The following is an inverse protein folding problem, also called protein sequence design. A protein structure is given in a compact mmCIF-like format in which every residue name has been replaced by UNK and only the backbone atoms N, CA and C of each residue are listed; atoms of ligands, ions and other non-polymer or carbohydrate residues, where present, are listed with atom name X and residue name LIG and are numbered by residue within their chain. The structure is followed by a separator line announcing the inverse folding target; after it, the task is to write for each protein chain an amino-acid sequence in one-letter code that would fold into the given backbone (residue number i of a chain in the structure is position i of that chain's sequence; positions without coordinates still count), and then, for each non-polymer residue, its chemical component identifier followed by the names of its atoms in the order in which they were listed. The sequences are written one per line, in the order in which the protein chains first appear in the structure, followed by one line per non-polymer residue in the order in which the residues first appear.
data_IF_750740919676
#
_entry.id   IF_750740919676
#
_cell.length_a   1.000
_cell.length_b   1.000
_cell.length_c   1.000
_cell.angle_alpha   90.00
_cell.angle_beta   90.00
_cell.angle_gamma   90.00
#
_symmetry.space_group_name_H-M   'P 1'
#
loop_
_entity.id
_entity.type
_entity.pdbx_description
1 polymer ?
#
# COMPACT_ATOMS: atom_id res chain seq x y z
N UNK A 1 4.62 15.52 11.49
CA UNK A 1 5.66 14.57 11.52
C UNK A 1 5.12 13.13 12.47
N UNK A 2 5.49 12.11 12.34
CA UNK A 2 4.67 10.78 12.89
C UNK A 2 6.30 10.15 12.85
N UNK A 3 6.47 9.68 14.08
CA UNK A 3 7.70 8.84 14.32
C UNK A 3 7.56 7.21 14.32
N UNK A 4 8.41 6.64 14.02
CA UNK A 4 8.33 4.77 13.79
C UNK A 4 9.57 4.37 14.34
N UNK A 5 10.07 3.31 14.79
CA UNK A 5 11.57 2.72 15.51
C UNK A 5 12.36 3.30 15.28
N UNK A 6 12.16 2.67 13.69
CA UNK A 6 13.67 3.29 12.81
C UNK A 6 13.40 4.14 11.76
N UNK A 7 12.54 4.88 11.34
CA UNK A 7 12.16 6.15 10.74
C UNK A 7 11.35 6.83 10.90
N UNK A 8 11.39 8.23 10.20
CA UNK A 8 10.50 9.61 10.51
C UNK A 8 9.61 9.70 9.65
N UNK A 9 8.06 9.59 9.40
CA UNK A 9 7.69 10.31 8.38
C UNK A 9 7.10 11.99 8.20
N UNK A 10 7.43 12.95 7.61
CA UNK A 10 7.13 14.12 7.63
C UNK A 10 5.50 13.94 6.48
N UNK A 11 4.78 14.67 6.55
CA UNK A 11 3.27 15.14 6.44
C UNK A 11 2.75 16.22 5.94
N UNK A 12 3.50 17.43 5.96
CA UNK A 12 2.82 18.57 6.11
C UNK A 12 2.42 18.69 4.87
N UNK A 13 3.35 18.30 3.75
CA UNK A 13 2.92 18.32 2.33
C UNK A 13 2.27 17.47 2.01
N UNK A 14 1.73 16.43 2.19
CA UNK A 14 1.03 15.52 1.84
C UNK A 14 -0.61 15.39 1.89
N UNK A 15 -1.07 14.95 0.64
CA UNK A 15 -2.68 15.18 0.65
C UNK A 15 -3.13 13.96 1.73
N UNK A 16 -2.70 13.08 1.91
CA UNK A 16 -3.28 11.90 2.79
C UNK A 16 -1.76 11.83 3.70
N UNK A 17 -2.42 11.85 5.14
CA UNK A 17 -1.59 12.28 6.17
C UNK A 17 -1.15 10.21 6.58
N UNK A 18 -0.25 10.12 7.59
CA UNK A 18 0.26 8.32 7.76
C UNK A 18 -1.55 7.85 8.49
N UNK A 19 -1.55 7.07 8.11
CA UNK A 19 -3.10 6.00 8.51
C UNK A 19 -2.43 5.34 8.75
N UNK A 20 -3.46 4.43 9.88
CA UNK A 20 -3.55 3.04 9.71
C UNK A 20 -3.38 1.92 8.48
N UNK A 21 -4.24 2.00 7.78
CA UNK A 21 -3.95 1.51 6.45
C UNK A 21 -2.73 0.86 5.69
N UNK A 22 -1.85 2.29 5.55
CA UNK A 22 -0.25 1.90 5.05
C UNK A 22 0.48 1.58 6.37
N UNK A 23 0.11 1.39 7.35
CA UNK A 23 0.89 0.78 8.53
C UNK A 23 -0.09 -0.86 8.44
N UNK A 24 -0.69 -1.28 8.51
CA UNK A 24 -1.40 -2.10 7.93
C UNK A 24 -0.73 -3.41 6.47
N UNK A 25 -0.65 -2.77 5.78
CA UNK A 25 -0.75 -3.31 4.32
C UNK A 25 0.81 -3.55 4.32
N UNK A 26 1.90 -2.21 4.37
CA UNK A 26 3.07 -2.24 4.81
C UNK A 26 3.83 -3.48 5.91
N UNK A 27 3.05 -3.71 7.02
CA UNK A 27 3.43 -4.82 7.40
C UNK A 27 2.88 -6.30 7.03
N UNK A 28 1.24 -6.39 6.75
CA UNK A 28 1.16 -7.20 6.53
C UNK A 28 1.91 -7.89 4.78
N UNK A 29 1.62 -7.41 4.52
CA UNK A 29 2.17 -7.97 2.73
C UNK A 29 3.63 -9.05 2.95
N UNK A 30 3.51 -9.92 2.10
CA UNK A 30 4.59 -11.27 2.28
C UNK A 30 5.47 -10.71 1.54
N UNK A 31 7.41 -10.61 1.97
CA UNK A 31 8.04 -10.29 1.04
C UNK A 31 8.30 -12.02 0.45
N UNK A 32 8.44 -12.15 -0.73
CA UNK A 32 8.92 -12.69 -1.90
C UNK A 32 10.51 -13.41 -1.21
N UNK A 33 11.00 -14.28 -0.96
CA UNK A 33 12.48 -14.90 -0.62
C UNK A 33 13.38 -14.16 -1.67
N UNK A 34 14.33 -13.64 -1.41
CA UNK A 34 15.33 -13.08 -2.70
C UNK A 34 14.53 -12.10 -3.05
N UNK A 35 13.81 -11.03 -2.88
CA UNK A 35 12.88 -9.99 -3.42
C UNK A 35 14.07 -9.04 -3.70
N UNK A 36 14.15 -8.46 -4.62
CA UNK A 36 15.10 -7.11 -5.01
C UNK A 36 14.79 -6.26 -5.54
N UNK A 37 13.46 -6.34 -5.95
CA UNK A 37 12.68 -5.10 -7.15
C UNK A 37 11.65 -4.90 -5.88
N UNK A 38 11.04 -3.61 -5.23
CA UNK A 38 9.67 -3.39 -5.01
C UNK A 38 9.05 -2.17 -4.94
N UNK A 39 7.76 -1.95 -5.71
CA UNK A 39 7.28 -1.13 -6.23
C UNK A 39 5.91 -0.85 -5.19
N UNK A 40 6.52 0.64 -4.86
CA UNK A 40 5.36 1.23 -3.79
C UNK A 40 4.47 2.06 -4.67
N UNK A 41 3.16 1.90 -5.28
CA UNK A 41 1.95 2.13 -5.97
C UNK A 41 0.88 3.37 -5.04
N UNK A 42 1.18 4.66 -5.78
CA UNK A 42 0.67 5.83 -4.73
C UNK A 42 1.10 6.06 -3.90
N UNK A 43 2.93 6.15 -4.07
CA UNK A 43 3.65 6.14 -2.83
C UNK A 43 3.01 7.18 -1.45
N UNK A 44 2.28 8.50 -1.81
CA UNK A 44 1.83 9.68 -0.51
C UNK A 44 2.98 9.86 -0.07
N UNK A 45 3.33 9.75 1.15
CA UNK A 45 3.89 10.19 1.90
C UNK A 45 5.76 9.56 2.09
N UNK A 46 5.00 8.05 1.25
CA UNK A 46 6.30 7.47 0.99
C UNK A 46 6.37 6.59 2.37
N UNK A 47 5.24 6.04 3.10
CA UNK A 47 5.14 5.76 4.06
C UNK A 47 5.64 3.80 3.84
N UNK A 48 5.09 3.38 2.97
CA UNK A 48 4.89 1.99 2.32
C UNK A 48 6.76 1.90 2.15
N UNK A 49 6.81 2.63 1.24
CA UNK A 49 8.49 2.52 0.27
C UNK A 49 9.45 2.91 1.60
N UNK A 50 9.65 3.33 2.81
CA UNK A 50 9.76 3.39 3.89
C UNK A 50 10.24 2.02 4.89
N UNK A 51 8.79 1.40 5.07
CA UNK A 51 8.40 0.06 5.53
C UNK A 51 8.92 -1.23 4.57
N UNK A 52 8.72 -1.31 3.91
CA UNK A 52 8.73 -1.97 2.75
C UNK A 52 10.75 -2.39 2.70
N UNK A 53 11.64 -0.62 2.50
CA UNK A 53 12.71 -0.76 2.91
C UNK A 53 13.74 -1.14 3.87
N UNK A 54 12.62 -1.15 4.79
CA UNK A 54 12.87 -1.93 6.37
C UNK A 54 13.02 -3.18 6.47
N UNK A 55 12.24 -3.85 6.31
CA UNK A 55 12.28 -5.04 5.62
C UNK A 55 12.61 -5.90 4.69
N UNK A 56 12.80 -5.47 3.66
CA UNK A 56 13.62 -6.01 2.11
C UNK A 56 15.28 -5.56 2.27
N UNK A 57 16.34 -6.49 2.98
CA UNK A 57 17.33 -6.31 2.83
C UNK A 57 18.05 -6.10 1.69
N UNK A 58 18.57 -5.37 1.06
CA UNK A 58 19.47 -5.23 -0.37
C UNK A 58 18.60 -4.70 -1.48
N UNK A 59 17.52 -4.78 -1.30
CA UNK A 59 16.26 -4.56 -2.05
C UNK A 59 16.06 -2.90 -2.99
N UNK A 60 16.26 -2.54 -4.11
CA UNK A 60 15.99 -1.57 -4.58
C UNK A 60 13.95 -1.15 -4.79
N UNK A 61 13.50 -0.11 -3.72
CA UNK A 61 12.45 0.38 -3.69
C UNK A 61 12.24 1.38 -4.82
N UNK A 62 11.25 1.49 -5.65
CA UNK A 62 10.56 2.42 -6.69
C UNK A 62 9.25 3.26 -5.40
N UNK A 63 9.23 4.46 -5.59
CA UNK A 63 7.31 5.00 -4.86
C UNK A 63 7.24 5.82 -6.19
N UNK A 64 5.81 5.48 -6.79
CA UNK A 64 5.80 6.55 -8.12
C UNK A 64 4.36 6.95 -7.09
N UNK A 65 4.38 8.27 -7.53
CA UNK A 65 2.99 9.54 -6.79
C UNK A 65 2.71 9.96 -8.43
N UNK A 66 1.47 10.22 -8.22
CA UNK A 66 1.25 11.48 -9.19
C UNK A 66 1.30 12.95 -8.79
N UNK A 67 0.83 13.16 -7.70
CA UNK A 67 0.58 14.68 -6.86
C UNK A 67 2.08 15.13 -6.17
N UNK A 68 2.57 15.86 -7.23
CA UNK A 68 3.41 16.85 -7.30
C UNK A 68 4.53 16.93 -5.78
N UNK A 69 3.49 17.76 -4.94
CA UNK A 69 3.17 17.92 -3.31
C UNK A 69 3.82 16.67 -2.57
N UNK A 70 3.09 15.61 -2.80
CA UNK A 70 3.38 14.08 -2.08
C UNK A 70 4.67 13.42 -2.51
N UNK A 71 4.90 13.59 -3.62
CA UNK A 71 5.53 13.41 -4.36
C UNK A 71 7.10 13.71 -3.60
N UNK A 72 7.33 15.18 -3.57
CA UNK A 72 8.23 15.67 -2.99
C UNK A 72 8.29 15.65 -1.65
N UNK A 73 7.62 15.43 -0.91
CA UNK A 73 7.24 15.19 0.65
C UNK A 73 7.86 13.60 0.69
N UNK A 74 7.52 12.59 0.09
CA UNK A 74 8.38 11.09 -0.03
C UNK A 74 9.36 11.50 -0.52
N UNK A 75 9.93 12.03 -1.26
CA UNK A 75 11.52 12.31 -1.67
C UNK A 75 12.32 12.70 -0.46
N UNK A 76 11.67 14.00 0.31
CA UNK A 76 12.04 14.18 1.58
C UNK A 76 12.32 13.20 2.45
N UNK A 77 11.42 12.13 2.71
CA UNK A 77 10.80 11.09 3.42
C UNK A 77 12.16 10.01 3.40
N UNK A 78 12.48 10.17 2.56
CA UNK A 78 13.61 8.78 1.67
C UNK A 78 14.94 9.03 1.85
N UNK A 79 15.30 10.66 1.91
CA UNK A 79 15.95 11.36 1.82
C UNK A 79 16.88 11.35 3.54
N UNK A 80 16.01 11.59 4.27
CA UNK A 80 16.31 11.72 5.90
C UNK A 80 16.09 9.99 6.30
N UNK A 81 16.54 9.16 5.73
CA UNK A 81 16.18 7.89 5.92
C UNK A 81 17.24 6.61 6.27
N UNK A 82 16.93 6.13 6.89
CA UNK A 82 18.75 5.09 6.94
C UNK A 82 18.43 4.17 5.66
N UNK A 83 17.64 4.16 4.58
CA UNK A 83 17.73 3.68 3.28
C UNK A 83 17.39 4.64 2.05
N UNK A 84 18.19 5.60 2.22
CA UNK A 84 18.24 6.76 1.35
C UNK A 84 18.64 6.77 -0.22
N UNK A 85 19.73 5.64 -0.07
CA UNK A 85 20.40 4.96 -1.37
C UNK A 85 19.61 3.57 -2.30
N UNK A 86 18.34 3.69 -1.10
CA UNK A 86 17.68 2.20 -1.44
C UNK A 86 16.23 2.48 -2.63
N UNK A 87 16.33 3.75 -2.07
CA UNK A 87 14.56 4.16 -2.26
C UNK A 87 14.25 5.76 -2.99
N UNK A 88 14.46 5.33 -4.92
CA UNK A 88 13.75 5.97 -5.45
C UNK A 88 12.20 6.71 -5.64
N UNK A 89 12.13 8.18 -5.56
CA UNK A 89 10.74 8.43 -5.58
C UNK A 89 10.31 8.94 -7.03
N UNK A 90 9.62 8.63 -7.83
CA UNK A 90 9.19 8.71 -9.06
C UNK A 90 7.90 9.71 -9.24
N UNK A 91 7.80 11.01 -9.63
CA UNK A 91 6.86 11.94 -9.76
C UNK A 91 6.17 11.84 -11.15
N UNK A 92 4.86 10.41 -11.15
CA UNK A 92 3.88 10.55 -12.18
C UNK A 92 3.19 9.33 -12.42
N UNK A 93 2.28 9.44 -13.53
CA UNK A 93 1.22 8.32 -13.26
C UNK A 93 1.99 6.87 -13.38
N UNK A 94 1.25 6.02 -12.48
CA UNK A 94 1.99 4.30 -12.68
C UNK A 94 1.59 4.06 -14.00
N UNK A 95 0.22 4.63 -14.81
CA UNK A 95 -0.11 4.07 -15.97
C UNK A 95 0.89 4.47 -17.17
N UNK A 96 1.40 5.46 -16.95
CA UNK A 96 3.03 5.88 -17.73
C UNK A 96 3.82 5.48 -17.52
N UNK A 97 4.45 4.80 -15.92
CA UNK A 97 5.47 4.66 -15.74
C UNK A 97 6.23 3.24 -16.28
N UNK A 98 7.47 3.19 -17.12
CA UNK A 98 7.98 2.12 -17.38
C UNK A 98 9.60 2.06 -16.20
N UNK A 99 9.47 0.27 -16.07
CA UNK A 99 10.58 0.34 -15.61
C UNK A 99 11.05 -0.80 -16.50
N UNK A 100 12.61 -0.18 -16.54
CA UNK A 100 13.61 -1.51 -17.49
C UNK A 100 13.57 -2.89 -17.02
N UNK A 101 13.06 -3.14 -15.58
CA UNK A 101 13.02 -4.45 -14.93
C UNK A 101 11.91 -4.81 -14.32
N UNK A 102 11.46 -6.25 -14.31
CA UNK A 102 10.55 -6.26 -13.60
C UNK A 102 10.15 -6.32 -12.08
N UNK A 103 9.09 -5.46 -11.07
CA UNK A 103 8.93 -5.74 -9.76
C UNK A 103 8.86 -7.54 -9.34
N UNK A 104 9.58 -7.96 -7.66
CA UNK A 104 9.45 -9.33 -6.83
C UNK A 104 8.41 -8.60 -6.76
N UNK A 105 7.73 -7.44 -6.13
CA UNK A 105 7.05 -7.15 -5.03
C UNK A 105 6.06 -5.74 -5.42
N UNK A 106 5.03 -5.79 -5.32
CA UNK A 106 4.15 -4.06 -5.90
C UNK A 106 3.19 -4.16 -4.68
N UNK A 107 3.03 -3.26 -3.68
CA UNK A 107 2.46 -2.63 -2.95
C UNK A 107 1.34 -1.51 -2.82
N UNK A 108 0.06 -1.28 -2.98
CA UNK A 108 -0.34 -0.32 -2.75
C UNK A 108 -1.51 0.15 -1.61
N UNK A 109 -1.74 1.62 -1.54
CA UNK A 109 -2.75 1.81 -1.02
C UNK A 109 -3.44 2.93 -1.57
N UNK A 110 -4.43 2.77 -2.52
CA UNK A 110 -4.96 3.40 -3.66
C UNK A 110 -6.00 4.21 -2.99
N UNK A 111 -5.88 5.70 -3.39
CA UNK A 111 -7.21 6.30 -2.80
C UNK A 111 -8.54 5.50 -3.44
N UNK A 112 -9.41 5.54 -2.27
CA UNK A 112 -10.70 5.02 -2.30
C UNK A 112 -11.76 5.97 -3.37
N UNK A 113 -11.85 5.66 -4.30
CA UNK A 113 -13.19 6.14 -5.20
C UNK A 113 -13.69 5.56 -5.13
N UNK A 114 -15.01 5.30 -5.25
CA UNK A 114 -16.12 4.08 -5.72
C UNK A 114 -17.02 5.09 -6.91
N UNK A 115 -16.53 6.22 -6.99
CA UNK A 115 -17.75 7.29 -7.84
C UNK A 115 -18.88 7.81 -6.83
N UNK A 116 -18.98 7.46 -6.13
CA UNK A 116 -20.29 7.80 -5.31
C UNK A 116 -20.34 8.82 -4.60
N UNK A 117 -19.17 9.58 -3.87
CA UNK A 117 -18.92 11.23 -3.35
C UNK A 117 -18.54 11.77 -4.23
N UNK A 118 -19.42 12.10 -5.48
CA UNK A 118 -19.53 14.01 -5.37
C UNK A 118 -19.10 14.97 -4.49
N UNK A 119 -18.11 15.31 -4.20
CA UNK A 119 -17.48 16.60 -3.26
C UNK A 119 -18.46 17.25 -4.30
N UNK A 120 -18.78 18.80 -3.42
CA UNK A 120 -19.49 19.54 -3.91
C UNK A 120 -18.75 20.93 -4.95
N UNK A 121 -17.32 21.15 -5.11
CA UNK A 121 -16.24 21.71 -5.36
C UNK A 121 -15.66 21.19 -6.40
N UNK A 122 -16.13 21.83 -7.73
CA UNK A 122 -16.15 21.69 -9.35
C UNK A 122 -14.68 21.62 -9.87
N UNK A 123 -13.17 22.32 -9.05
CA UNK A 123 -12.29 22.53 -9.55
C UNK A 123 -11.27 21.24 -8.67
N UNK A 124 -11.81 21.17 -7.39
CA UNK A 124 -10.79 19.84 -6.71
C UNK A 124 -11.61 18.47 -7.22
N UNK A 125 -12.79 18.44 -7.97
CA UNK A 125 -13.34 17.42 -8.18
C UNK A 125 -12.91 16.89 -9.40
N UNK A 126 -12.61 17.54 -10.29
CA UNK A 126 -11.65 17.94 -11.37
C UNK A 126 -10.29 17.15 -11.34
N UNK A 127 -9.65 17.93 -10.80
CA UNK A 127 -8.08 17.50 -10.50
C UNK A 127 -8.20 16.44 -9.60
N UNK A 128 -8.77 16.03 -8.68
CA UNK A 128 -9.19 14.62 -8.03
C UNK A 128 -9.04 13.34 -9.42
N UNK A 129 -10.17 13.60 -10.30
CA UNK A 129 -10.33 12.76 -10.93
C UNK A 129 -9.46 12.69 -12.29
N UNK A 130 -8.31 13.47 -12.42
CA UNK A 130 -7.86 13.33 -13.46
C UNK A 130 -6.26 12.71 -13.02
N UNK A 131 -6.52 12.90 -11.41
CA UNK A 131 -4.97 11.91 -10.38
C UNK A 131 -5.81 10.60 -9.64
N UNK A 132 -6.91 10.60 -10.32
CA UNK A 132 -7.40 9.01 -9.32
C UNK A 132 -7.10 7.83 -10.04
N UNK A 133 -6.48 7.04 -9.28
CA UNK A 133 -6.29 5.64 -9.88
C UNK A 133 -7.36 4.46 -9.78
N UNK A 134 -7.85 3.87 -11.38
CA UNK A 134 -9.10 2.76 -10.35
C UNK A 134 -8.81 1.56 -10.65
N UNK A 135 -9.54 0.49 -10.00
CA UNK A 135 -9.04 -0.53 -10.01
C UNK A 135 -8.17 -1.37 -11.05
N UNK A 136 -8.92 -1.04 -12.39
CA UNK A 136 -8.82 -1.74 -13.83
C UNK A 136 -7.69 -0.95 -13.96
N UNK A 137 -7.20 0.15 -13.73
CA UNK A 137 -5.79 0.70 -14.34
C UNK A 137 -4.47 0.23 -13.35
N UNK A 138 -4.62 0.23 -11.65
CA UNK A 138 -4.09 -0.45 -10.97
C UNK A 138 -3.54 -1.75 -11.41
N UNK A 139 -4.82 -2.63 -11.41
CA UNK A 139 -4.62 -4.03 -11.89
C UNK A 139 -3.75 -4.41 -13.40
N UNK A 140 -3.90 -3.39 -14.58
CA UNK A 140 -3.24 -3.80 -14.98
C UNK A 140 -2.22 -2.70 -15.47
N UNK A 141 -1.52 -1.65 -14.41
CA UNK A 141 -0.67 -1.18 -14.18
C UNK A 141 0.67 -2.42 -13.47
N UNK A 142 -0.05 -2.90 -12.50
CA UNK A 142 0.33 -3.98 -11.66
C UNK A 142 0.85 -5.03 -12.35
N UNK A 143 -0.23 -5.31 -13.52
CA UNK A 143 0.23 -6.54 -14.44
C UNK A 143 1.43 -6.52 -15.21
N UNK A 144 1.56 -5.63 -15.84
CA UNK A 144 2.75 -4.87 -17.14
C UNK A 144 4.26 -4.97 -15.92
N UNK A 145 3.87 -4.54 -14.81
CA UNK A 145 5.17 -4.10 -14.18
C UNK A 145 5.67 -5.55 -13.12
N UNK A 146 4.93 -6.28 -12.87
CA UNK A 146 5.67 -7.77 -11.98
C UNK A 146 6.13 -8.19 -12.91
N UNK A 147 6.86 -8.86 -12.16
CA UNK A 147 8.12 -10.15 -12.25
C UNK A 147 7.18 -11.84 -12.23
N UNK A 148 6.99 -12.20 -13.27
CA UNK A 148 6.20 -14.17 -13.68
C UNK A 148 6.30 -14.35 -12.16
N UNK A 149 7.15 -14.34 -10.65
CA UNK A 149 6.71 -14.57 -9.55
C UNK A 149 6.65 -13.72 -8.89
N UNK A 150 6.09 -12.69 -8.87
CA UNK A 150 5.87 -11.24 -7.56
C UNK A 150 4.60 -11.54 -7.53
N UNK A 151 4.18 -10.77 -6.31
CA UNK A 151 3.19 -10.46 -5.71
C UNK A 151 2.67 -8.77 -5.34
N UNK A 152 1.55 -8.65 -5.66
CA UNK A 152 0.68 -7.78 -5.68
C UNK A 152 -0.11 -7.37 -4.19
N UNK A 153 0.25 -6.81 -3.29
CA UNK A 153 -0.49 -6.37 -1.86
C UNK A 153 -1.27 -5.05 -2.10
N UNK A 154 -2.59 -5.17 -1.77
CA UNK A 154 -3.54 -4.23 -2.19
C UNK A 154 -4.39 -4.16 -0.33
N UNK A 155 -4.58 -2.81 0.13
CA UNK A 155 -5.78 -2.59 1.02
C UNK A 155 -6.93 -1.47 0.77
N UNK A 156 -7.84 -2.13 0.65
CA UNK A 156 -9.16 -1.55 0.03
C UNK A 156 -10.05 -1.14 1.34
N UNK A 157 -10.70 -0.94 1.30
CA UNK A 157 -12.28 -1.07 1.98
C UNK A 157 -13.28 -2.46 1.40
N UNK A 158 -14.08 -2.88 2.80
CA UNK A 158 -13.91 -4.68 2.52
C UNK A 158 -14.95 -4.78 1.66
N UNK A 159 -15.70 -3.60 1.44
CA UNK A 159 -16.83 -3.63 1.15
C UNK A 159 -16.50 -3.58 -1.14
N UNK A 160 -15.16 -2.99 -1.24
CA UNK A 160 -14.70 -2.87 -2.51
C UNK A 160 -13.68 -3.80 -3.00
N UNK A 161 -13.37 -4.74 -2.05
CA UNK A 161 -12.64 -6.17 -2.19
C UNK A 161 -12.96 -7.04 -3.39
N UNK A 162 -14.29 -7.00 -3.62
CA UNK A 162 -14.86 -8.27 -4.80
C UNK A 162 -14.88 -7.23 -5.89
N UNK A 163 -14.87 -6.02 -6.13
CA UNK A 163 -15.04 -4.92 -6.98
C UNK A 163 -13.30 -5.31 -7.94
N UNK A 164 -12.20 -4.42 -6.84
CA UNK A 164 -10.77 -5.08 -6.80
C UNK A 164 -10.22 -6.47 -7.51
N UNK A 165 -10.98 -7.44 -6.68
CA UNK A 165 -10.34 -9.09 -7.53
C UNK A 165 -11.31 -8.89 -9.48
N UNK A 166 -12.35 -8.85 -9.22
CA UNK A 166 -12.92 -8.76 -10.57
C UNK A 166 -12.23 -7.66 -11.91
N UNK A 167 -11.69 -6.60 -11.52
CA UNK A 167 -11.20 -5.88 -12.13
C UNK A 167 -10.02 -5.77 -13.26
N UNK A 168 -9.24 -7.17 -12.68
CA UNK A 168 -8.44 -7.32 -13.41
C UNK A 168 -7.91 -9.51 -13.66
N UNK A 169 -7.29 -9.45 -13.98
CA UNK A 169 -6.92 -11.14 -14.77
C UNK A 169 -5.78 -11.75 -13.96
N UNK A 170 -5.20 -10.96 -12.66
CA UNK A 170 -4.58 -11.57 -11.40
C UNK A 170 -5.31 -12.60 -10.58
N UNK A 171 -4.87 -13.19 -10.00
CA UNK A 171 -5.26 -14.74 -9.61
C UNK A 171 -4.96 -13.88 -7.65
N UNK A 172 -6.05 -14.29 -7.04
CA UNK A 172 -6.02 -13.74 -5.58
C UNK A 172 -5.25 -15.01 -5.00
N UNK A 173 -4.40 -14.56 -4.10
CA UNK A 173 -3.46 -15.77 -3.18
C UNK A 173 -4.01 -15.47 -1.85
N UNK A 174 -4.12 -14.63 -1.41
CA UNK A 174 -4.57 -14.45 -0.03
C UNK A 174 -5.28 -13.59 0.09
N UNK A 175 -6.00 -13.30 1.21
CA UNK A 175 -7.47 -12.03 2.14
C UNK A 175 -6.82 -12.25 3.66
N UNK A 176 -7.32 -10.76 3.76
CA UNK A 176 -7.19 -10.90 5.75
C UNK A 176 -8.11 -9.68 5.71
N UNK A 177 -9.40 -10.04 6.07
CA UNK A 177 -10.60 -9.07 6.64
C UNK A 177 -9.81 -8.47 7.70
N UNK A 178 -10.34 -7.16 7.72
CA UNK A 178 -9.55 -6.25 9.18
C UNK A 178 -10.47 -5.93 9.72
N UNK A 179 -10.65 -6.22 10.83
CA UNK A 179 -12.12 -5.98 11.56
C UNK A 179 -11.43 -4.93 13.03
N UNK A 180 -12.26 -3.79 13.14
CA UNK A 180 -11.94 -2.60 14.80
C UNK A 180 -11.73 -3.32 15.74
N UNK A 181 -12.77 -4.42 16.01
CA UNK A 181 -13.47 -5.06 17.02
C UNK A 181 -13.83 -6.51 16.81
N UNK A 182 -13.88 -7.45 17.34
CA UNK A 182 -14.86 -8.77 17.05
C UNK A 182 -15.75 -8.84 16.71
N UNK A 183 -16.82 -8.10 17.41
CA UNK A 183 -17.88 -7.94 17.35
C UNK A 183 -18.58 -6.95 15.67
N UNK A 184 -17.47 -6.47 15.33
CA UNK A 184 -17.84 -5.39 14.50
C UNK A 184 -17.98 -6.50 12.92
N UNK A 185 -18.15 -6.25 11.69
CA UNK A 185 -17.71 -5.98 10.06
C UNK A 185 -16.34 -5.48 9.85
N UNK A 186 -15.55 -6.70 9.47
CA UNK A 186 -14.74 -5.66 8.36
C UNK A 186 -14.86 -4.54 7.80
N UNK A 187 -13.68 -3.88 8.17
CA UNK A 187 -13.37 -2.38 7.49
C UNK A 187 -12.89 -2.44 5.93
N UNK A 188 -11.69 -3.12 6.08
CA UNK A 188 -10.89 -3.10 5.42
C UNK A 188 -10.57 -4.99 5.06
N UNK A 189 -10.23 -4.86 3.36
CA UNK A 189 -9.44 -6.02 3.36
C UNK A 189 -8.46 -5.80 2.83
N UNK A 190 -7.21 -6.68 2.98
CA UNK A 190 -5.70 -6.84 2.62
C UNK A 190 -5.86 -7.54 1.60
N UNK A 191 -5.22 -7.59 0.64
CA UNK A 191 -5.35 -8.71 -0.83
C UNK A 191 -4.09 -8.82 -1.21
N UNK A 192 -3.42 -9.95 -1.35
CA UNK A 192 -2.66 -10.43 -2.40
C UNK A 192 -2.88 -11.34 -3.48
N UNK A 193 -2.36 -10.97 -4.77
CA UNK A 193 -2.39 -11.01 -6.32
C UNK A 193 -1.11 -11.63 -6.58
N UNK A 194 -1.28 -12.80 -7.45
CA UNK A 194 0.21 -12.92 -8.50
C UNK A 194 -0.46 -13.10 -10.07
N UNK A 195 0.45 -12.68 -10.82
CA UNK A 195 0.23 -13.21 -12.60
C UNK A 195 0.01 -14.51 -12.63
N UNK A 196 0.28 -15.80 -11.86
CA UNK A 196 0.11 -17.09 -11.52
C UNK A 196 -0.76 -17.71 -10.81
N UNK A 197 -1.30 -18.50 -11.06
CA UNK A 197 -2.55 -19.38 -10.08
C UNK A 197 -1.31 -20.12 -9.58
N UNK A 198 -2.15 -19.70 -8.18
CA UNK A 198 -1.08 -20.65 -7.22
C UNK A 198 -2.12 -21.88 -6.03
N UNK A 199 -3.22 -22.40 -6.81
CA UNK A 199 -4.42 -22.61 -6.28
C UNK A 199 -5.14 -21.86 -5.06
N UNK A 200 -5.96 -21.97 -4.28
CA UNK A 200 -6.91 -21.45 -3.65
C UNK A 200 -6.52 -20.57 -2.89
N UNK A 201 -6.86 -19.51 -2.86
CA UNK A 201 -6.81 -18.52 -1.77
C UNK A 201 -6.83 -18.66 -0.18
N UNK A 202 -5.63 -18.28 0.52
CA UNK A 202 -5.70 -18.17 1.84
C UNK A 202 -6.83 -17.53 2.24
N UNK A 203 -7.58 -17.37 3.64
CA UNK A 203 -8.82 -16.52 4.16
C UNK A 203 -7.54 -16.33 5.38
N UNK A 204 -7.74 -14.99 5.89
CA UNK A 204 -7.36 -14.45 7.38
C UNK A 204 -8.54 -13.19 7.80
N UNK A 205 -8.57 -13.32 8.80
CA UNK A 205 -8.82 -12.02 9.81
C UNK A 205 -8.11 -11.43 11.15
N UNK A 206 -8.07 -10.63 10.92
CA UNK A 206 -7.44 -9.65 11.63
C UNK A 206 -8.02 -8.50 12.72
N UNK A 207 -8.45 -9.05 13.81
CA UNK A 207 -8.99 -7.87 14.63
C UNK A 207 -8.01 -7.10 15.39
N UNK A 208 -7.86 -5.53 15.21
CA UNK A 208 -7.33 -4.89 16.03
C UNK A 208 -7.56 -4.13 17.36
N UNK A 209 -8.56 -4.38 17.73
CA UNK A 209 -8.84 -4.38 19.02
C UNK A 209 -9.93 -5.10 20.07
N UNK A 210 -9.18 -5.58 21.09
CA UNK A 210 -9.80 -6.31 21.83
C UNK A 210 -11.86 -5.41 22.21
N UNK A 211 -12.53 -5.55 23.30
CA UNK A 211 -14.07 -5.04 23.17
C UNK A 211 -13.82 -4.15 24.59
N UNK A 212 -12.55 -4.15 24.80
CA UNK A 212 -12.06 -3.02 26.10
C UNK A 212 -11.45 -1.71 25.23
N UNK A 213 -11.26 -2.28 24.30
CA UNK A 213 -10.33 -1.59 23.35
C UNK A 213 -8.78 -1.26 23.07
N UNK A 214 -7.85 -2.18 23.62
CA UNK A 214 -6.60 -2.44 24.01
C UNK A 214 -6.91 -3.09 22.33
N UNK A 215 -5.44 -2.88 22.01
CA UNK A 215 -4.78 -3.73 21.09
C UNK A 215 -4.56 -4.97 21.01
N UNK A 216 -5.30 -5.70 20.19
CA UNK A 216 -4.74 -7.33 20.17
C UNK A 216 -3.15 -8.14 19.92
N UNK A 217 -2.91 -9.04 20.41
CA UNK A 217 -1.59 -9.50 20.67
C UNK A 217 -1.48 -9.69 19.25
N UNK A 218 -2.17 -10.24 18.34
CA UNK A 218 -2.01 -10.41 16.74
C UNK A 218 -1.65 -8.98 16.04
N UNK A 219 -2.56 -7.62 16.19
CA UNK A 219 -2.28 -6.04 15.79
C UNK A 219 -1.13 -6.17 16.36
N UNK A 220 -0.24 -6.07 17.64
CA UNK A 220 0.95 -5.76 18.24
C UNK A 220 1.40 -6.85 17.19
N UNK A 221 1.70 -7.95 17.38
CA UNK A 221 2.50 -8.89 16.58
C UNK A 221 3.28 -8.58 15.10
N UNK A 222 1.82 -7.56 14.62
CA UNK A 222 2.00 -7.63 13.46
C UNK A 222 2.55 -6.35 13.21
N UNK A 223 2.45 -5.33 13.84
CA UNK A 223 2.80 -4.09 13.55
C UNK A 223 3.97 -3.52 14.67
N UNK A 224 4.58 -4.16 15.35
CA UNK A 224 5.50 -4.32 16.38
C UNK A 224 7.27 -3.83 16.08
N UNK A 225 7.54 -3.92 15.28
CA UNK A 225 8.74 -3.79 14.55
C UNK A 225 8.66 -2.00 13.56
N UNK A 226 7.56 -1.68 13.51
CA UNK A 226 7.22 -0.44 13.26
C UNK A 226 7.18 0.79 14.34
N UNK A 227 5.93 0.23 15.16
CA UNK A 227 5.51 1.62 16.37
C UNK A 227 6.29 1.52 17.76
N UNK A 228 6.22 2.64 17.69
CA UNK A 228 7.29 2.86 19.36
C UNK A 228 6.27 2.30 20.23
N UNK A 229 5.24 2.61 20.31
CA UNK A 229 4.56 2.21 21.80
C UNK A 229 3.72 1.26 20.90
N UNK A 230 3.06 0.34 21.86
CA UNK A 230 1.81 -0.96 21.62
C UNK A 230 0.85 -1.31 22.47
#
# INVERSE_FOLDING_TARGET
MFAFKRFTVRQDGAAMKVGTDGVLIGAWTHIPDGCKRVLDIGTGTGLIALMAAQRCDGAEIVGVEADASSAAQARENAENSPWRERINIVHGRVQEYESGLPFDLIISNPPYYDGTLVCPDSERTMARHTLSLSFGELMASARRLIAPGGRLSVIVPAESAASLIAAGDMHLVRRCDVKTKRSKPAKRAMLEFSPTFLGAPDFEELVMCNDDGERTDEYKALTRDFYLNL
#
